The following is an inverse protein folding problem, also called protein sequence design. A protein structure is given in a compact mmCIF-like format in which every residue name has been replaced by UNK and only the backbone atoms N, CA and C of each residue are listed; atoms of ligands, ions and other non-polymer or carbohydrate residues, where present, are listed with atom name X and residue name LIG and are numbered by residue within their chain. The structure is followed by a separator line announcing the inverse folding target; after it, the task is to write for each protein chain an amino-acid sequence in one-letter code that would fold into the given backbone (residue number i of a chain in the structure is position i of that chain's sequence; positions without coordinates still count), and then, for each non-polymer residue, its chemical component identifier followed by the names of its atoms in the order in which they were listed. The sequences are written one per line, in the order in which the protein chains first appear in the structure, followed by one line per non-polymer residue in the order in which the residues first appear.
data_IF_200257221129
#
_entry.id   IF_200257221129
#
_cell.length_a   1.000
_cell.length_b   1.000
_cell.length_c   1.000
_cell.angle_alpha   90.00
_cell.angle_beta   90.00
_cell.angle_gamma   90.00
#
_symmetry.space_group_name_H-M   'P 1'
#
loop_
_entity.id
_entity.type
_entity.pdbx_description
1 polymer ?
#
# COMPACT_ATOMS: atom_id res chain seq x y z
N UNK A 1 -10.22 -10.07 11.29
CA UNK A 1 -11.31 -10.30 9.99
C UNK A 1 -12.96 -10.63 10.32
N UNK A 2 -13.01 -11.90 10.75
CA UNK A 2 -14.37 -11.81 11.32
C UNK A 2 -15.29 -10.62 11.68
N UNK A 3 -14.61 -9.84 12.59
CA UNK A 3 -15.40 -8.81 13.24
C UNK A 3 -15.86 -7.91 12.21
N UNK A 4 -15.14 -7.97 11.17
CA UNK A 4 -15.19 -6.60 10.13
C UNK A 4 -16.34 -6.96 9.01
N UNK A 5 -16.32 -8.32 9.02
CA UNK A 5 -17.71 -8.69 7.98
C UNK A 5 -18.53 -9.14 9.07
N UNK A 6 -18.59 -9.17 10.02
CA UNK A 6 -19.65 -9.23 10.88
C UNK A 6 -20.39 -8.00 11.20
N UNK A 7 -19.64 -6.41 10.96
CA UNK A 7 -19.90 -5.22 11.36
C UNK A 7 -20.86 -4.85 9.81
N UNK A 8 -19.98 -5.22 8.88
CA UNK A 8 -20.35 -4.72 7.36
C UNK A 8 -21.77 -5.30 7.18
N UNK A 9 -21.97 -6.95 7.70
CA UNK A 9 -23.33 -7.80 7.74
C UNK A 9 -24.52 -6.68 8.31
N UNK A 10 -24.20 -6.14 9.41
CA UNK A 10 -25.04 -5.92 10.38
C UNK A 10 -25.60 -4.44 10.08
N UNK A 11 -24.58 -3.86 9.47
CA UNK A 11 -25.03 -2.41 8.92
C UNK A 11 -25.78 -2.63 7.57
N UNK A 12 -25.82 -3.19 6.90
CA UNK A 12 -26.22 -3.93 5.58
C UNK A 12 -27.85 -4.37 5.75
N UNK A 13 -28.10 -5.61 7.36
CA UNK A 13 -29.43 -6.16 7.43
C UNK A 13 -30.37 -4.40 8.33
N UNK A 14 -29.18 -3.56 9.12
CA UNK A 14 -30.16 -2.45 9.32
C UNK A 14 -30.54 -1.39 8.43
N UNK A 15 -29.80 -1.51 7.36
CA UNK A 15 -29.94 -0.33 6.59
C UNK A 15 -30.97 -0.61 5.24
N UNK A 16 -30.57 -2.10 5.07
CA UNK A 16 -31.50 -2.33 3.75
C UNK A 16 -32.40 -3.84 4.05
N UNK A 17 -32.53 -4.38 5.04
CA UNK A 17 -33.26 -5.68 5.48
C UNK A 17 -32.49 -7.06 5.41
N UNK A 18 -32.97 -8.14 5.32
CA UNK A 18 -32.20 -9.20 4.78
C UNK A 18 -31.60 -8.82 3.01
N UNK A 19 -30.73 -9.18 2.66
CA UNK A 19 -30.05 -9.43 1.45
C UNK A 19 -29.29 -10.36 1.18
N UNK A 20 -29.10 -10.51 -0.46
CA UNK A 20 -28.18 -11.90 -0.87
C UNK A 20 -26.91 -11.37 -0.71
N UNK A 21 -26.60 -10.31 -0.52
CA UNK A 21 -24.90 -9.41 -0.66
C UNK A 21 -24.50 -8.55 0.49
N UNK A 22 -23.63 -8.48 1.16
CA UNK A 22 -22.99 -8.09 1.97
C UNK A 22 -22.70 -6.48 2.06
N UNK A 23 -22.26 -5.84 0.87
CA UNK A 23 -22.59 -5.10 0.28
C UNK A 23 -23.72 -4.46 -1.25
N UNK A 24 -24.56 -3.94 -0.92
CA UNK A 24 -25.24 -3.86 -1.87
C UNK A 24 -25.69 -2.35 -2.67
N UNK A 25 -26.45 -2.61 -3.79
CA UNK A 25 -26.81 -1.03 -4.30
C UNK A 25 -27.49 -0.51 -3.97
N UNK A 26 -27.53 0.83 -3.47
CA UNK A 26 -28.91 1.23 -2.42
C UNK A 26 -29.97 2.06 -3.14
N UNK A 27 -30.12 1.69 -4.68
CA UNK A 27 -30.91 2.06 -5.28
C UNK A 27 -32.01 0.39 -5.77
N UNK A 28 -30.72 -0.65 -5.46
CA UNK A 28 -31.64 -1.88 -6.34
C UNK A 28 -30.70 -2.82 -4.92
N UNK A 29 -31.48 -3.34 -3.76
CA UNK A 29 -30.84 -4.39 -3.07
C UNK A 29 -30.39 -5.53 -3.27
N UNK A 30 -31.03 -5.91 -4.33
CA UNK A 30 -30.78 -7.37 -4.68
C UNK A 30 -29.61 -7.50 -6.14
N UNK A 31 -28.71 -6.22 -6.25
CA UNK A 31 -27.69 -6.00 -6.59
C UNK A 31 -26.35 -6.26 -5.96
N UNK A 32 -25.46 -6.45 -6.16
CA UNK A 32 -24.13 -5.87 -5.24
C UNK A 32 -23.74 -5.03 -6.11
N UNK A 33 -23.00 -4.14 -4.72
CA UNK A 33 -22.48 -3.05 -4.77
C UNK A 33 -21.12 -2.79 -6.30
N UNK A 34 -21.30 -1.97 -6.61
CA UNK A 34 -20.65 -1.65 -7.89
C UNK A 34 -19.08 -1.08 -7.77
N UNK A 35 -18.10 -2.02 -8.43
CA UNK A 35 -16.71 -1.22 -7.96
C UNK A 35 -16.84 -0.11 -8.25
N UNK A 36 -17.24 0.84 -9.23
CA UNK A 36 -17.21 2.53 -9.38
C UNK A 36 -17.61 2.92 -8.39
N UNK A 37 -18.97 2.53 -7.60
CA UNK A 37 -19.38 3.06 -6.79
C UNK A 37 -18.75 3.32 -5.48
N UNK A 38 -17.88 2.33 -5.44
CA UNK A 38 -16.59 2.05 -4.25
C UNK A 38 -15.94 3.24 -4.49
N UNK A 39 -15.34 2.90 -5.80
CA UNK A 39 -14.04 4.43 -6.00
C UNK A 39 -14.88 5.73 -5.88
N UNK A 40 -16.07 5.91 -6.54
CA UNK A 40 -16.42 7.56 -6.51
C UNK A 40 -16.42 7.52 -4.68
N UNK A 41 -17.14 6.80 -4.03
CA UNK A 41 -17.16 7.01 -2.22
C UNK A 41 -16.11 7.60 -1.68
N UNK A 42 -14.70 6.45 -1.99
CA UNK A 42 -13.79 6.80 -1.37
C UNK A 42 -12.91 7.88 -2.13
N UNK A 43 -13.28 8.42 -3.37
CA UNK A 43 -12.81 9.65 -4.17
C UNK A 43 -13.66 11.24 -3.82
N UNK A 44 -14.82 11.02 -3.21
CA UNK A 44 -15.70 11.79 -2.48
C UNK A 44 -15.34 12.12 -1.19
N UNK A 45 -15.00 11.16 -0.19
CA UNK A 45 -14.06 11.36 0.94
C UNK A 45 -12.75 11.83 0.97
N UNK A 46 -11.91 11.52 0.02
CA UNK A 46 -10.96 12.24 -0.24
C UNK A 46 -11.30 14.02 -0.72
N UNK A 47 -11.63 14.09 -1.90
CA UNK A 47 -12.47 15.58 -1.59
C UNK A 47 -12.68 16.60 -1.00
N UNK A 48 -13.65 15.79 -0.06
CA UNK A 48 -14.33 16.58 1.37
C UNK A 48 -13.12 16.56 2.46
N UNK A 49 -12.23 15.82 2.52
CA UNK A 49 -11.00 15.81 3.51
C UNK A 49 -10.44 16.43 3.52
N UNK A 50 -10.17 17.02 2.28
CA UNK A 50 -8.70 17.57 1.38
C UNK A 50 -7.73 16.47 1.84
N UNK A 51 -7.61 15.40 1.40
CA UNK A 51 -6.82 14.66 1.83
C UNK A 51 -5.85 14.66 0.39
N UNK A 52 -4.45 15.27 0.96
CA UNK A 52 -3.52 15.24 0.14
C UNK A 52 -1.64 14.95 0.08
N UNK A 53 -1.51 14.30 -0.43
CA UNK A 53 0.42 13.85 -0.49
C UNK A 53 1.25 14.95 -0.18
N UNK A 54 2.25 14.00 -0.27
CA UNK A 54 3.49 14.59 0.12
C UNK A 54 3.95 16.00 -0.93
N UNK A 55 3.35 16.32 -2.27
CA UNK A 55 3.38 17.03 -2.69
C UNK A 55 2.30 18.07 -2.81
N UNK A 56 1.26 17.86 -1.85
CA UNK A 56 0.50 18.60 -1.47
C UNK A 56 -1.16 18.43 -2.86
N UNK A 57 -1.04 17.71 -3.65
CA UNK A 57 -1.42 17.25 -4.73
C UNK A 57 -3.21 16.39 -4.05
N UNK A 58 -4.06 16.45 -4.27
CA UNK A 58 -5.16 15.47 -3.73
C UNK A 58 -4.79 13.92 -4.13
N UNK A 59 -5.07 12.87 -3.27
CA UNK A 59 -4.83 11.90 -3.47
C UNK A 59 -5.67 11.25 -4.79
N UNK A 60 -5.19 10.36 -4.95
CA UNK A 60 -5.91 9.47 -6.60
C UNK A 60 -6.48 8.37 -5.37
N UNK A 61 -7.49 7.30 -6.15
CA UNK A 61 -7.67 6.36 -5.58
C UNK A 61 -8.44 5.47 -6.72
N UNK A 62 -7.28 4.16 -6.92
CA UNK A 62 -8.05 3.17 -7.65
C UNK A 62 -8.54 1.83 -6.53
N UNK A 63 -9.51 0.94 -7.00
CA UNK A 63 -9.84 0.11 -6.42
C UNK A 63 -8.90 -0.93 -6.00
N UNK A 64 -7.84 -0.95 -6.87
CA UNK A 64 -6.44 -1.88 -6.36
C UNK A 64 -5.92 -1.23 -5.31
N UNK A 65 -5.65 -0.33 -5.26
CA UNK A 65 -5.01 0.27 -4.26
C UNK A 65 -4.77 -0.59 -3.09
N UNK A 66 -5.94 -0.71 -2.37
CA UNK A 66 -5.82 -1.28 -1.01
C UNK A 66 -4.96 -2.62 -0.89
N UNK A 67 -5.43 -3.45 -2.53
CA UNK A 67 -4.23 -4.72 -2.81
C UNK A 67 -3.33 -4.86 -2.69
N UNK A 68 -2.91 -3.57 -3.45
CA UNK A 68 -1.59 -2.96 -3.75
C UNK A 68 -0.21 -2.80 -2.37
N UNK A 69 -0.90 -1.80 -1.94
CA UNK A 69 -0.60 -0.98 -0.12
C UNK A 69 -0.58 -2.68 0.57
N UNK A 70 -1.27 -3.55 1.24
CA UNK A 70 -1.28 -4.46 1.82
C UNK A 70 -0.10 -5.52 1.01
N UNK A 71 0.00 -5.43 -0.33
CA UNK A 71 1.03 -6.49 -0.66
C UNK A 71 2.49 -5.88 -0.53
N UNK A 72 2.79 -4.49 -0.31
CA UNK A 72 3.99 -4.06 -0.19
C UNK A 72 4.00 -4.12 1.65
N UNK A 73 3.33 -4.18 2.24
CA UNK A 73 3.03 -3.98 4.10
C UNK A 73 3.94 -5.33 4.20
N UNK A 74 3.15 -6.63 3.02
CA UNK A 74 3.51 -8.05 3.99
C UNK A 74 4.97 -8.20 3.50
N UNK A 75 5.32 -7.31 2.52
CA UNK A 75 7.28 -7.71 2.02
C UNK A 75 7.57 -6.64 2.65
N UNK A 76 7.47 -5.73 3.42
CA UNK A 76 8.13 -4.92 4.62
C UNK A 76 8.31 -5.81 6.00
N UNK A 77 6.95 -6.63 6.13
CA UNK A 77 7.02 -7.70 7.29
C UNK A 77 7.94 -9.01 7.30
N UNK A 78 8.52 -9.02 5.75
CA UNK A 78 9.45 -10.07 5.31
C UNK A 78 8.80 -11.49 5.03
N UNK A 79 7.39 -11.43 5.07
CA UNK A 79 6.75 -12.83 5.13
C UNK A 79 7.20 -13.50 3.85
N UNK A 80 7.33 -14.74 3.62
CA UNK A 80 7.75 -15.86 2.25
C UNK A 80 6.58 -15.09 1.23
N UNK A 81 7.21 -15.27 -0.27
CA UNK A 81 5.79 -15.32 -1.02
C UNK A 81 5.11 -16.65 -1.42
N UNK A 82 5.28 -17.24 -0.78
CA UNK A 82 4.05 -18.37 -1.04
C UNK A 82 2.94 -17.52 -0.20
N UNK A 83 3.12 -17.33 1.47
CA UNK A 83 2.31 -16.62 2.21
C UNK A 83 1.48 -15.12 1.39
N UNK A 84 2.75 -14.61 1.01
CA UNK A 84 2.11 -13.44 0.82
C UNK A 84 1.09 -13.75 -0.95
N UNK A 85 1.48 -14.43 -1.80
CA UNK A 85 0.74 -15.12 -2.53
C UNK A 85 -0.70 -15.51 -2.21
N UNK A 86 -0.68 -16.35 -0.90
CA UNK A 86 -1.85 -16.83 -0.95
C UNK A 86 -2.97 -16.04 -0.08
N UNK A 87 -2.47 -15.04 0.66
CA UNK A 87 -2.96 -13.76 1.39
C UNK A 87 -3.67 -12.99 -0.06
N UNK A 88 -2.89 -12.85 -1.06
CA UNK A 88 -3.34 -11.80 -1.70
C UNK A 88 -4.25 -12.55 -3.05
N UNK A 89 -4.47 -13.96 -3.11
CA UNK A 89 -5.29 -15.08 -3.62
C UNK A 89 -4.85 -14.78 -5.08
N UNK A 90 -3.08 -14.91 -5.32
CA UNK A 90 -2.78 -15.00 -6.21
C UNK A 90 -2.65 -17.04 -6.73
N UNK A 91 -2.24 -17.31 -8.12
CA UNK A 91 -2.48 -18.65 -8.72
C UNK A 91 -0.69 -18.73 -8.42
N UNK A 92 0.06 -18.01 -8.28
CA UNK A 92 1.48 -18.33 -8.51
C UNK A 92 2.63 -17.63 -7.77
N UNK A 93 3.33 -17.40 -7.16
CA UNK A 93 4.53 -16.32 -6.64
C UNK A 93 5.01 -15.42 -7.56
N UNK A 94 5.06 -15.57 -8.89
CA UNK A 94 5.30 -14.65 -10.04
C UNK A 94 5.08 -13.27 -10.14
N UNK A 95 4.13 -12.69 -9.25
CA UNK A 95 3.86 -11.63 -9.04
C UNK A 95 3.85 -10.96 -8.08
N UNK A 96 4.73 -11.81 -6.70
CA UNK A 96 4.62 -10.54 -5.32
C UNK A 96 6.85 -9.93 -5.86
N UNK A 97 7.11 -10.34 -6.79
CA UNK A 97 8.32 -9.97 -6.97
C UNK A 97 8.06 -8.04 -7.20
N UNK A 98 6.77 -7.88 -7.81
CA UNK A 98 6.25 -6.23 -8.25
C UNK A 98 6.10 -5.72 -7.30
N UNK A 99 5.54 -6.56 -5.97
CA UNK A 99 5.64 -5.77 -4.41
C UNK A 99 6.90 -5.43 -3.60
N UNK A 100 7.67 -6.58 -4.19
CA UNK A 100 9.26 -6.85 -3.27
C UNK A 100 9.72 -5.71 -3.97
N UNK A 101 10.05 -5.14 -5.39
CA UNK A 101 10.55 -4.26 -5.90
C UNK A 101 9.74 -2.78 -5.75
N UNK A 102 9.03 -2.88 -5.49
CA UNK A 102 8.50 -1.57 -5.00
C UNK A 102 8.95 -1.29 -3.14
N UNK A 103 8.51 -2.26 -2.77
CA UNK A 103 8.97 -2.23 -1.08
C UNK A 103 10.59 -1.62 -1.27
N UNK A 104 11.84 -2.09 -2.06
CA UNK A 104 12.63 -2.11 -1.97
C UNK A 104 13.08 0.02 -2.78
N UNK A 105 12.31 0.00 -3.13
CA UNK A 105 12.33 1.36 -4.03
C UNK A 105 12.24 2.59 -2.84
N UNK A 106 10.67 2.23 -2.15
CA UNK A 106 10.78 3.45 -1.12
C UNK A 106 12.06 3.12 -0.13
N UNK A 107 12.39 2.11 0.25
CA UNK A 107 13.18 1.79 0.74
C UNK A 107 14.72 2.79 0.63
N UNK A 108 14.93 2.56 -0.24
CA UNK A 108 16.10 3.30 -1.03
C UNK A 108 15.96 4.91 -1.36
N UNK A 109 14.26 4.96 -1.91
CA UNK A 109 14.33 6.45 -1.71
C UNK A 109 14.54 6.93 -0.35
N UNK A 110 13.98 7.18 0.60
CA UNK A 110 13.70 7.21 1.56
C UNK A 110 14.89 7.04 2.12
N UNK A 111 16.07 6.40 2.06
CA UNK A 111 17.38 6.42 3.02
C UNK A 111 18.54 6.87 2.03
N UNK A 112 17.96 7.69 0.72
CA UNK A 112 18.31 8.46 -0.26
C UNK A 112 19.75 9.61 0.68
N UNK A 113 18.80 10.34 1.16
CA UNK A 113 19.64 11.56 1.51
C UNK A 113 20.81 11.11 3.04
N UNK A 114 20.42 10.35 3.89
CA UNK A 114 21.56 9.84 4.70
C UNK A 114 22.23 9.36 3.97
N UNK A 115 21.87 8.28 3.39
CA UNK A 115 23.37 7.56 2.36
C UNK A 115 23.87 8.58 1.70
N UNK A 116 23.90 9.77 1.64
CA UNK A 116 24.03 10.89 0.38
C UNK A 116 24.98 11.43 1.63
N UNK A 117 24.80 11.51 2.91
CA UNK A 117 25.11 12.28 4.12
C UNK A 117 26.55 11.40 4.53
N UNK A 118 25.90 10.49 4.80
CA UNK A 118 27.32 8.99 5.13
C UNK A 118 28.33 8.89 4.06
N UNK A 119 28.19 9.46 2.89
CA UNK A 119 29.30 9.64 1.75
C UNK A 119 29.90 10.64 1.37
N UNK A 120 29.37 11.80 2.11
CA UNK A 120 29.94 13.25 1.96
C UNK A 120 30.91 12.99 3.26
N UNK A 121 30.35 12.60 4.61
CA UNK A 121 31.12 12.32 5.84
C UNK A 121 32.41 11.09 5.37
N UNK A 122 32.58 10.05 4.92
CA UNK A 122 33.52 9.16 4.49
C UNK A 122 34.25 9.75 3.66
N UNK A 123 34.03 10.58 2.50
CA UNK A 123 35.22 11.08 1.64
C UNK A 123 35.42 12.73 2.44
N UNK A 124 35.13 12.92 3.33
CA UNK A 124 35.87 14.08 3.92
C UNK A 124 36.77 13.96 4.99
N UNK A 125 36.83 12.29 5.78
CA UNK A 125 37.56 11.49 6.53
C UNK A 125 38.83 11.03 5.50
N UNK A 126 38.31 10.72 4.05
CA UNK A 126 39.59 10.15 3.23
C UNK A 126 40.33 11.28 2.57
N UNK A 127 39.37 12.37 2.75
CA UNK A 127 40.83 13.50 2.16
C UNK A 127 41.70 13.69 3.29
N UNK A 128 41.73 13.12 4.18
CA UNK A 128 42.68 13.50 5.17
C UNK A 128 43.64 12.18 5.04
N UNK A 129 43.22 11.16 4.32
CA UNK A 129 44.78 10.09 4.45
C UNK A 129 45.35 10.86 3.40
N UNK A 130 46.57 11.36 3.41
CA UNK A 130 47.27 11.24 2.49
C UNK A 130 47.83 10.31 2.00
N UNK A 131 49.10 10.33 0.67
CA UNK A 131 50.20 9.54 0.44
C UNK A 131 51.02 8.45 1.91
N UNK A 132 50.93 8.94 3.11
CA UNK A 132 51.35 8.32 3.89
C UNK A 132 50.35 6.78 4.29
N UNK A 133 49.31 6.19 3.80
CA UNK A 133 48.97 5.13 3.63
C UNK A 133 48.79 4.73 2.04
N UNK A 134 49.53 4.98 1.35
CA UNK A 134 49.74 4.45 0.47
C UNK A 134 51.04 3.28 0.18
N UNK A 135 51.15 2.58 1.07
CA UNK A 135 53.05 1.45 2.10
C UNK A 135 51.72 0.11 1.73
N UNK A 136 51.97 -0.52 1.67
CA UNK A 136 52.29 -2.03 1.34
C UNK A 136 50.81 -2.38 -0.09
#
# INVERSE_FOLDING_TARGET
MELLIEKAIEYTEKMYGDTIYIFVDEKNTRKPLQYYTVQNRVMDIIQKKDLRDDNGELFSFGTHMFRHVYGIRLTEMHLDDWTIAKLLGHTSVKNVKFYRKMSLQIIADETREIRAEMSRMIRANLAGWGKEYEQI
#
